data_IF_684572309540
#
_entry.id   IF_684572309540
#
_cell.length_a   1.000
_cell.length_b   1.000
_cell.length_c   1.000
_cell.angle_alpha   90.00
_cell.angle_beta   90.00
_cell.angle_gamma   90.00
#
_symmetry.space_group_name_H-M   'P 1'
#
loop_
_entity.id
_entity.type
_entity.pdbx_description
1 polymer ?
#
# COMPACT_ATOMS: atom_id res chain seq x y z
N UNK A 1 4.95 4.92 6.42
CA UNK A 1 3.64 3.93 5.86
C UNK A 1 4.24 2.83 6.90
N UNK A 2 3.14 2.57 7.38
CA UNK A 2 2.91 1.17 8.14
C UNK A 2 2.30 0.05 7.43
N UNK A 3 3.44 -1.11 6.96
CA UNK A 3 3.22 -2.24 6.36
C UNK A 3 2.89 -3.47 7.47
N UNK A 4 2.01 -4.75 7.00
CA UNK A 4 2.05 -5.78 7.45
C UNK A 4 2.18 -7.23 6.17
N UNK A 5 2.36 -7.85 6.78
CA UNK A 5 2.80 -9.38 6.54
C UNK A 5 1.31 -9.64 5.05
N UNK A 6 1.50 -9.96 4.46
CA UNK A 6 0.48 -10.05 2.89
C UNK A 6 0.41 -11.63 2.12
N UNK A 7 1.14 -12.48 2.70
CA UNK A 7 1.47 -13.82 2.23
C UNK A 7 0.02 -14.32 1.71
N UNK A 8 -1.09 -14.42 2.97
CA UNK A 8 -2.46 -14.88 3.00
C UNK A 8 -3.03 -13.51 2.45
N UNK A 9 -2.84 -12.24 2.19
CA UNK A 9 -3.74 -11.57 2.02
C UNK A 9 -4.39 -11.75 0.07
N UNK A 10 -5.71 -11.81 -0.11
CA UNK A 10 -6.11 -12.58 -1.08
C UNK A 10 -5.82 -11.67 -2.27
N UNK A 11 -5.76 -10.36 -2.09
CA UNK A 11 -5.16 -9.65 -3.22
C UNK A 11 -3.30 -9.40 -3.40
N UNK A 12 -3.16 -8.25 -2.43
CA UNK A 12 -1.33 -8.50 -2.13
C UNK A 12 -0.90 -9.50 -2.02
N UNK A 13 -1.19 -10.32 -2.24
CA UNK A 13 -0.20 -12.05 -2.18
C UNK A 13 -0.04 -12.31 -3.68
N UNK A 14 -0.19 -11.63 -4.68
CA UNK A 14 0.26 -11.83 -6.34
C UNK A 14 1.05 -10.44 -6.51
N UNK A 15 0.93 -9.42 -5.56
CA UNK A 15 1.79 -8.82 -6.36
C UNK A 15 3.52 -9.01 -5.46
N UNK A 16 4.62 -7.87 -5.84
CA UNK A 16 5.96 -8.17 -5.71
C UNK A 16 6.36 -9.30 -6.20
N UNK A 17 7.70 -9.23 -6.27
CA UNK A 17 8.81 -10.02 -6.64
C UNK A 17 8.46 -11.67 -6.24
N UNK A 18 8.73 -12.87 -6.63
CA UNK A 18 7.96 -14.30 -6.48
C UNK A 18 9.32 -14.62 -5.13
N UNK A 19 10.75 -13.70 -4.22
CA UNK A 19 11.36 -14.44 -3.73
C UNK A 19 11.18 -13.45 -2.56
N UNK A 20 10.31 -12.27 -2.68
CA UNK A 20 10.56 -10.77 -1.95
C UNK A 20 9.54 -11.42 -0.68
N UNK A 21 9.19 -10.85 0.50
CA UNK A 21 8.34 -11.02 1.57
C UNK A 21 7.26 -10.25 1.32
N UNK A 22 5.96 -10.49 0.99
CA UNK A 22 5.00 -9.54 0.70
C UNK A 22 4.56 -9.19 1.45
N UNK A 23 4.35 -7.63 1.35
CA UNK A 23 4.15 -6.80 1.80
C UNK A 23 2.85 -5.66 1.71
N UNK A 24 1.77 -5.54 2.52
CA UNK A 24 0.65 -4.44 2.68
C UNK A 24 0.85 -3.57 2.94
N UNK A 25 0.18 -2.27 2.71
CA UNK A 25 -0.33 -1.29 3.09
C UNK A 25 -1.59 -1.12 4.40
N UNK A 26 -1.42 -1.14 5.35
CA UNK A 26 -2.12 -0.77 6.15
C UNK A 26 -3.20 0.48 6.04
N UNK A 27 -4.39 0.35 5.75
CA UNK A 27 -5.74 1.52 4.57
C UNK A 27 -6.57 1.44 5.80
N UNK A 28 -7.11 2.62 6.30
CA UNK A 28 -7.48 3.02 7.52
C UNK A 28 -8.66 3.31 7.08
N UNK A 29 -9.60 2.46 7.57
CA UNK A 29 -11.33 2.86 6.83
C UNK A 29 -11.87 4.17 7.52
N UNK A 30 -12.25 5.01 6.48
CA UNK A 30 -12.57 6.60 6.65
C UNK A 30 -13.46 6.52 7.87
N UNK A 31 -14.73 5.47 8.23
CA UNK A 31 -15.18 6.03 9.70
C UNK A 31 -14.39 5.75 10.74
N UNK A 32 -13.08 5.33 10.83
CA UNK A 32 -11.84 5.24 11.96
C UNK A 32 -10.69 6.20 11.96
N UNK A 33 -10.75 7.08 11.21
CA UNK A 33 -9.72 7.73 10.87
C UNK A 33 -9.33 9.05 12.41
N UNK A 34 -10.79 9.14 12.56
CA UNK A 34 -10.65 10.30 14.10
C UNK A 34 -9.93 9.43 15.08
N UNK A 35 -10.91 8.06 15.37
CA UNK A 35 -9.87 6.86 16.32
C UNK A 35 -8.44 6.74 16.13
N UNK A 36 -7.91 6.71 14.84
CA UNK A 36 -6.36 6.74 14.37
C UNK A 36 -5.68 7.98 14.62
N UNK A 37 -6.26 9.34 14.42
CA UNK A 37 -5.79 10.29 14.75
C UNK A 37 -5.27 10.95 16.08
N UNK A 38 -6.15 10.64 16.72
CA UNK A 38 -6.41 10.73 18.14
C UNK A 38 -5.64 10.18 19.37
N UNK A 39 -4.95 8.35 18.77
CA UNK A 39 -4.35 7.92 19.55
C UNK A 39 -3.32 8.69 20.93
N UNK A 40 -3.65 8.38 21.87
CA UNK A 40 -2.73 8.70 23.03
C UNK A 40 -1.48 7.59 23.40
N UNK A 41 -2.14 6.79 23.51
CA UNK A 41 -0.87 5.58 23.54
C UNK A 41 -1.28 5.06 21.81
N UNK A 42 0.08 4.13 21.78
CA UNK A 42 0.71 3.61 20.94
C UNK A 42 -0.01 2.14 20.54
N UNK A 43 -1.13 1.66 20.68
CA UNK A 43 -1.68 0.41 20.96
C UNK A 43 -2.78 0.47 19.20
N UNK A 44 -1.98 0.40 18.45
CA UNK A 44 -2.18 0.06 17.04
C UNK A 44 -2.84 -1.48 16.46
N UNK A 45 -2.85 -2.15 17.70
CA UNK A 45 -3.32 -3.76 17.27
C UNK A 45 -4.36 -3.65 15.87
N UNK A 46 -5.45 -3.07 16.50
CA UNK A 46 -6.62 -3.13 15.81
C UNK A 46 -6.97 -2.35 14.12
N UNK A 47 -6.08 -1.96 14.16
CA UNK A 47 -5.69 -1.33 12.63
C UNK A 47 -5.09 -2.31 11.61
N UNK A 48 -3.93 -3.09 12.28
CA UNK A 48 -2.93 -3.77 11.61
C UNK A 48 -3.95 -5.03 10.86
N UNK A 49 -4.62 -4.42 9.53
CA UNK A 49 -5.89 -5.72 9.18
C UNK A 49 -5.47 -5.60 7.86
N UNK A 50 -6.01 -6.43 6.93
CA UNK A 50 -6.43 -6.85 5.62
C UNK A 50 -7.35 -5.70 4.76
N UNK A 51 -7.19 -4.80 3.85
CA UNK A 51 -8.11 -4.04 3.35
C UNK A 51 -9.21 -4.98 3.03
N UNK A 52 -10.54 -5.07 2.94
CA UNK A 52 -11.51 -5.71 1.95
C UNK A 52 -11.20 -5.99 0.23
N UNK A 53 -11.39 -6.71 0.13
CA UNK A 53 -10.42 -6.62 -1.64
C UNK A 53 -11.85 -6.43 -2.49
N UNK A 54 -13.12 -6.23 -2.00
CA UNK A 54 -14.57 -5.98 -2.69
C UNK A 54 -14.34 -4.44 -2.85
N UNK A 55 -13.86 -3.66 -1.91
CA UNK A 55 -13.76 -2.23 -1.83
C UNK A 55 -12.33 -1.59 -2.61
N UNK A 56 -11.30 -2.55 -3.30
CA UNK A 56 -10.55 -2.16 -4.12
C UNK A 56 -10.26 -2.52 -5.41
N UNK A 57 -9.63 -2.43 -6.08
CA UNK A 57 -9.55 -2.94 -7.36
C UNK A 57 -7.93 -2.30 -8.07
N UNK A 58 -7.66 -3.55 -8.83
CA UNK A 58 -5.93 -3.25 -9.36
C UNK A 58 -6.16 -3.44 -10.49
N UNK A 59 -4.94 -2.53 -11.53
CA UNK A 59 -5.07 -2.48 -13.21
C UNK A 59 -3.44 -2.53 -13.05
N UNK A 60 -3.34 -3.00 -14.25
CA UNK A 60 -2.11 -3.39 -15.11
C UNK A 60 -1.88 -1.53 -15.78
N UNK A 61 -0.57 -1.10 -14.97
CA UNK A 61 0.23 0.27 -15.38
C UNK A 61 1.42 0.32 -15.21
N UNK A 62 2.03 -0.56 -16.13
CA UNK A 62 3.52 -0.06 -16.50
C UNK A 62 3.93 1.28 -16.77
N UNK A 63 5.13 1.53 -15.75
CA UNK A 63 5.83 2.49 -15.93
C UNK A 63 6.21 3.44 -17.41
N UNK A 64 5.22 4.63 -17.85
CA UNK A 64 5.93 5.53 -18.91
C UNK A 64 7.11 5.47 -18.94
N UNK A 65 7.67 5.37 -20.44
CA UNK A 65 9.18 5.65 -20.77
C UNK A 65 8.91 7.34 -20.54
N UNK A 66 9.90 7.64 -19.97
CA UNK A 66 10.46 9.11 -19.27
C UNK A 66 10.53 9.22 -21.18
N UNK A 67 10.06 10.28 -21.79
CA UNK A 67 10.45 11.07 -22.58
C UNK A 67 12.06 11.59 -22.24
N UNK A 68 12.85 11.37 -22.83
CA UNK A 68 14.21 11.68 -22.44
C UNK A 68 14.01 13.55 -22.59
N UNK A 69 13.41 14.27 -23.60
CA UNK A 69 13.28 15.36 -23.53
C UNK A 69 12.12 15.72 -22.95
N UNK A 70 11.57 15.50 -22.38
CA UNK A 70 10.65 16.01 -20.82
C UNK A 70 11.21 16.80 -20.15
N UNK A 71 10.67 18.18 -19.89
CA UNK A 71 11.21 18.69 -19.01
C UNK A 71 10.36 18.70 -17.67
N UNK A 72 9.81 17.36 -17.16
CA UNK A 72 9.26 16.89 -15.89
C UNK A 72 10.44 15.82 -15.36
N UNK A 73 11.49 16.36 -14.39
CA UNK A 73 12.28 15.78 -13.93
C UNK A 73 11.64 14.34 -13.21
N UNK A 74 11.88 13.29 -13.67
CA UNK A 74 12.00 11.99 -12.27
C UNK A 74 12.52 12.28 -11.59
N UNK A 75 11.89 12.34 -10.30
CA UNK A 75 12.38 11.94 -9.04
C UNK A 75 12.78 10.50 -8.41
N UNK A 76 12.50 10.03 -9.42
CA UNK A 76 12.82 8.21 -9.04
C UNK A 76 13.77 7.98 -9.80
N UNK A 77 15.02 8.59 -10.78
CA UNK A 77 15.61 7.40 -11.68
C UNK A 77 16.71 8.09 -10.90
N UNK A 78 17.11 6.47 -10.05
CA UNK A 78 18.51 6.45 -9.98
C UNK A 78 19.01 4.91 -10.04
#
# INVERSE_FOLDING_TARGET
>A
MISMDAHFHPMMSEFHEPRTDKRSVVVIQTHRLDEWLSLKIPNIASFIEGFPVEEFECFYCPKQRNDPNSSQLSMFDE
#
